data_IF_313429718796
#
_entry.id   IF_313429718796
#
_cell.length_a   1.000
_cell.length_b   1.000
_cell.length_c   1.000
_cell.angle_alpha   90.00
_cell.angle_beta   90.00
_cell.angle_gamma   90.00
#
_symmetry.space_group_name_H-M   'P 1'
#
loop_
_entity.id
_entity.type
_entity.pdbx_description
1 polymer ?
#
# COMPACT_ATOMS: atom_id res chain seq x y z
N UNK A 1 21.77 -13.87 17.28
CA UNK A 1 21.80 -13.02 18.44
C UNK A 1 20.51 -12.99 18.98
N UNK A 2 19.32 -12.78 17.81
CA UNK A 2 17.99 -13.21 18.31
C UNK A 2 17.67 -14.83 18.40
N UNK A 3 17.95 -15.12 17.18
CA UNK A 3 17.65 -16.68 16.72
C UNK A 3 18.50 -17.68 18.60
N UNK A 4 19.69 -17.33 18.76
CA UNK A 4 20.51 -17.98 19.71
C UNK A 4 19.80 -17.84 21.12
N UNK A 5 18.88 -16.14 20.98
CA UNK A 5 17.88 -16.28 22.62
C UNK A 5 17.16 -17.52 22.89
N UNK A 6 16.28 -17.16 21.48
CA UNK A 6 15.12 -18.14 21.33
C UNK A 6 15.38 -19.32 21.49
N UNK A 7 16.75 -19.88 21.16
CA UNK A 7 17.01 -21.52 21.37
C UNK A 7 17.50 -21.45 22.58
N UNK A 8 18.32 -21.15 23.36
CA UNK A 8 18.71 -20.85 24.67
C UNK A 8 17.07 -21.15 25.54
N UNK A 9 16.54 -19.82 25.44
CA UNK A 9 14.97 -19.94 25.88
C UNK A 9 14.13 -21.19 25.85
N UNK A 10 13.96 -22.23 24.69
CA UNK A 10 13.53 -23.16 24.32
C UNK A 10 14.30 -24.83 24.43
N UNK A 11 15.53 -24.42 24.85
CA UNK A 11 16.62 -25.55 24.43
C UNK A 11 16.56 -25.72 26.54
N UNK A 12 16.50 -24.78 27.32
CA UNK A 12 16.46 -24.37 28.88
C UNK A 12 14.94 -24.70 29.07
N UNK A 13 13.74 -24.72 28.62
CA UNK A 13 12.36 -24.98 28.96
C UNK A 13 12.40 -24.10 29.75
N UNK A 14 12.89 -22.41 29.82
CA UNK A 14 12.23 -21.27 30.56
C UNK A 14 10.72 -20.86 30.32
N UNK A 15 10.62 -20.56 31.46
CA UNK A 15 8.97 -20.17 31.71
C UNK A 15 8.37 -18.66 30.88
N UNK A 16 9.33 -18.46 29.81
CA UNK A 16 8.79 -17.35 29.07
C UNK A 16 8.27 -17.18 28.16
N UNK A 17 7.46 -16.34 27.63
CA UNK A 17 6.78 -16.19 25.96
C UNK A 17 7.13 -15.12 25.57
N UNK A 18 8.12 -15.47 23.88
CA UNK A 18 8.65 -14.12 23.39
C UNK A 18 7.52 -14.16 22.28
N UNK A 19 7.13 -12.91 21.59
CA UNK A 19 6.54 -12.24 20.91
C UNK A 19 6.92 -11.34 19.69
N UNK A 20 7.52 -11.90 18.92
CA UNK A 20 8.22 -11.26 17.68
C UNK A 20 7.29 -10.72 16.47
N UNK A 21 7.18 -9.29 16.06
CA UNK A 21 6.82 -8.70 15.34
C UNK A 21 7.71 -7.85 14.14
N UNK A 22 7.50 -8.09 13.30
CA UNK A 22 8.17 -7.83 12.21
C UNK A 22 7.60 -7.72 10.83
N UNK A 23 7.91 -7.30 9.72
CA UNK A 23 7.49 -7.16 8.70
C UNK A 23 8.05 -7.16 7.28
N UNK A 24 9.00 -8.88 7.94
CA UNK A 24 9.70 -9.42 7.04
C UNK A 24 8.97 -10.14 5.88
N UNK A 25 9.55 -10.64 5.23
CA UNK A 25 8.57 -11.44 3.28
C UNK A 25 9.20 -12.76 3.93
N UNK A 26 10.05 -13.49 5.23
CA UNK A 26 10.02 -14.41 5.28
C UNK A 26 10.43 -14.41 6.87
N UNK A 27 9.90 -15.63 7.68
CA UNK A 27 11.07 -15.66 9.18
C UNK A 27 12.16 -16.17 8.67
N UNK A 28 12.92 -16.82 7.65
CA UNK A 28 14.04 -17.08 6.97
C UNK A 28 15.04 -16.25 7.48
N UNK A 29 14.34 -14.72 7.09
CA UNK A 29 15.28 -13.82 7.22
C UNK A 29 15.65 -13.06 8.65
N UNK A 30 14.74 -13.48 9.90
CA UNK A 30 14.31 -12.98 10.70
C UNK A 30 15.00 -14.45 11.72
N UNK A 31 15.64 -15.47 11.43
CA UNK A 31 16.05 -16.20 12.28
C UNK A 31 17.06 -16.76 11.89
N UNK A 32 17.95 -16.09 10.58
CA UNK A 32 19.20 -16.65 9.89
C UNK A 32 20.38 -16.91 10.86
N UNK A 33 20.55 -18.63 10.24
CA UNK A 33 21.69 -19.21 11.67
C UNK A 33 21.11 -20.62 12.06
N UNK A 34 19.56 -20.52 12.15
CA UNK A 34 18.95 -21.85 13.11
C UNK A 34 17.95 -22.41 12.61
N UNK A 35 18.14 -23.48 11.74
CA UNK A 35 16.75 -24.25 11.27
C UNK A 35 16.01 -24.89 12.04
N UNK A 36 16.81 -25.25 13.50
CA UNK A 36 16.17 -26.04 14.33
C UNK A 36 15.26 -24.99 15.09
N UNK A 37 15.22 -23.87 15.00
CA UNK A 37 14.28 -22.98 16.14
C UNK A 37 12.72 -22.68 15.29
N UNK A 38 12.72 -23.16 13.73
CA UNK A 38 11.33 -22.82 13.25
C UNK A 38 9.87 -23.78 13.37
N UNK A 39 10.47 -25.18 14.47
CA UNK A 39 9.76 -25.35 14.84
C UNK A 39 9.44 -25.35 16.46
N UNK A 40 9.95 -24.45 16.91
CA UNK A 40 9.50 -23.75 18.12
C UNK A 40 8.75 -22.42 18.24
N UNK A 41 8.45 -22.33 17.02
CA UNK A 41 7.78 -20.75 16.26
C UNK A 41 6.04 -21.28 16.01
N UNK A 42 5.34 -20.17 16.30
CA UNK A 42 4.13 -20.24 16.01
C UNK A 42 4.06 -19.04 15.09
N UNK A 43 3.62 -19.22 13.96
CA UNK A 43 3.32 -17.93 13.03
C UNK A 43 1.98 -17.39 12.67
N UNK A 44 1.54 -16.29 13.14
CA UNK A 44 0.25 -15.42 12.99
C UNK A 44 0.61 -14.37 11.95
N UNK A 45 0.07 -15.13 10.95
CA UNK A 45 0.05 -14.21 9.82
C UNK A 45 -0.89 -13.23 9.65
N UNK A 46 -0.49 -11.93 9.71
CA UNK A 46 -1.77 -10.90 9.50
C UNK A 46 -1.87 -10.42 7.55
N UNK A 47 -2.65 -11.00 7.27
CA UNK A 47 -3.25 -10.88 6.02
C UNK A 47 -3.84 -8.87 5.99
N UNK A 48 -3.83 -8.88 4.54
CA UNK A 48 -4.65 -7.81 4.29
C UNK A 48 -6.51 -8.10 5.16
N UNK A 49 -6.51 -6.90 5.61
CA UNK A 49 -8.02 -6.82 6.35
C UNK A 49 -9.27 -7.20 4.37
N UNK A 50 -10.23 -7.87 4.61
CA UNK A 50 -10.81 -7.51 3.58
C UNK A 50 -11.95 -6.73 3.64
N UNK A 51 -12.57 -6.51 2.46
CA UNK A 51 -13.53 -5.07 2.42
C UNK A 51 -14.86 -5.23 3.83
N UNK A 52 -15.21 -5.93 4.08
CA UNK A 52 -16.64 -6.30 5.06
C UNK A 52 -15.41 -5.92 6.41
N UNK A 53 -14.26 -6.40 6.58
CA UNK A 53 -13.30 -5.95 7.75
C UNK A 53 -13.66 -4.39 7.77
N UNK A 54 -12.71 -4.09 7.14
CA UNK A 54 -12.46 -2.57 6.57
C UNK A 54 -13.86 -2.28 6.63
N UNK A 55 -14.89 -1.89 6.55
CA UNK A 55 -16.47 -1.00 6.64
C UNK A 55 -16.70 -1.46 8.02
N UNK A 56 -16.28 -2.29 8.88
CA UNK A 56 -16.47 -2.86 10.63
C UNK A 56 -16.07 -1.85 11.16
N UNK A 57 -14.16 -0.71 10.55
CA UNK A 57 -13.67 -0.12 11.24
C UNK A 57 -14.77 1.47 10.56
N UNK A 58 -14.66 1.43 9.95
CA UNK A 58 -16.31 3.21 9.63
C UNK A 58 -17.15 2.72 10.37
N UNK A 59 -17.78 1.66 10.23
CA UNK A 59 -18.83 1.82 11.21
C UNK A 59 -19.27 1.67 12.33
N UNK A 60 -17.71 0.92 13.36
CA UNK A 60 -17.77 1.20 14.66
C UNK A 60 -17.32 2.60 15.19
N UNK A 61 -16.56 3.14 13.88
CA UNK A 61 -16.29 4.42 14.21
C UNK A 61 -17.38 5.66 14.45
N UNK A 62 -18.15 5.89 13.44
CA UNK A 62 -19.36 6.30 13.13
C UNK A 62 -20.29 6.10 14.05
N UNK A 63 -20.71 4.63 14.48
CA UNK A 63 -21.85 4.65 15.86
C UNK A 63 -21.18 5.07 16.71
N UNK A 64 -19.92 5.37 17.42
CA UNK A 64 -19.58 5.90 18.73
C UNK A 64 -19.37 7.19 18.75
N UNK A 65 -19.51 8.02 16.97
CA UNK A 65 -19.95 9.14 17.09
C UNK A 65 -20.84 9.93 17.30
N UNK A 66 -22.20 8.71 17.15
CA UNK A 66 -23.48 9.57 16.62
C UNK A 66 -23.50 9.62 15.04
N UNK A 67 -23.20 8.93 14.12
CA UNK A 67 -22.92 9.86 13.06
C UNK A 67 -23.35 8.60 11.67
N UNK A 68 -23.70 9.06 10.97
CA UNK A 68 -23.33 7.50 9.72
C UNK A 68 -22.69 8.43 8.39
N UNK A 69 -22.32 7.22 7.28
CA UNK A 69 -21.63 7.50 6.53
C UNK A 69 -22.71 6.97 4.94
N UNK A 70 -22.24 7.52 4.11
CA UNK A 70 -23.17 7.21 2.92
C UNK A 70 -22.34 6.60 1.98
N UNK A 71 -23.01 5.48 1.58
CA UNK A 71 -22.64 4.17 0.59
C UNK A 71 -21.69 4.15 -0.20
N UNK A 72 -22.06 5.53 -0.78
CA UNK A 72 -20.48 6.24 -1.90
C UNK A 72 -19.56 6.64 -1.22
N UNK A 73 -19.19 7.27 -0.02
CA UNK A 73 -18.43 7.63 0.71
C UNK A 73 -17.24 6.31 1.38
N UNK A 74 -18.69 5.43 1.98
CA UNK A 74 -18.00 4.12 2.59
C UNK A 74 -17.30 3.16 1.36
N UNK A 75 -17.80 2.80 0.34
CA UNK A 75 -17.06 2.11 -0.51
C UNK A 75 -15.82 3.09 -1.33
N UNK A 76 -15.91 4.38 -1.51
CA UNK A 76 -14.39 5.08 -1.74
C UNK A 76 -13.51 5.35 -0.93
N UNK A 77 -14.21 5.09 0.50
CA UNK A 77 -12.73 4.60 1.31
C UNK A 77 -11.86 3.36 1.20
N UNK A 78 -12.94 2.75 1.59
CA UNK A 78 -12.77 1.51 1.32
C UNK A 78 -11.57 0.70 0.55
N UNK A 79 -12.31 1.07 -0.61
CA UNK A 79 -10.96 0.73 -2.14
C UNK A 79 -10.24 1.40 -1.92
N UNK A 80 -9.64 2.35 -1.72
CA UNK A 80 -8.44 3.36 -1.17
C UNK A 80 -7.46 2.64 0.10
N UNK A 81 -8.22 2.06 0.78
CA UNK A 81 -7.33 1.63 1.96
C UNK A 81 -6.67 0.66 1.65
N UNK A 82 -7.21 -0.41 0.52
CA UNK A 82 -6.48 -1.58 -0.16
C UNK A 82 -6.32 -2.26 0.96
N UNK A 83 -7.27 -2.81 1.79
CA UNK A 83 -7.13 -3.69 3.19
C UNK A 83 -6.26 -3.55 4.03
N UNK A 84 -5.27 -2.41 4.36
CA UNK A 84 -4.81 -1.75 5.21
C UNK A 84 -5.37 -0.85 6.24
N UNK A 85 -5.22 -1.34 8.09
CA UNK A 85 -6.46 -0.36 8.73
C UNK A 85 -6.13 1.00 9.23
N UNK A 86 -4.67 0.98 9.38
CA UNK A 86 -4.32 2.01 9.38
C UNK A 86 -4.56 3.33 8.37
N UNK A 87 -4.50 2.93 6.72
CA UNK A 87 -5.25 3.74 5.92
C UNK A 87 -6.88 4.29 6.27
N UNK A 88 -7.40 3.09 6.56
CA UNK A 88 -9.05 3.45 6.92
C UNK A 88 -9.31 4.28 7.61
N UNK A 89 -8.86 4.15 8.81
CA UNK A 89 -8.41 5.20 9.78
C UNK A 89 -8.02 6.20 9.51
N UNK A 90 -7.29 6.54 9.12
CA UNK A 90 -6.47 8.33 7.97
C UNK A 90 -7.43 8.75 7.61
N UNK A 91 -8.12 8.24 6.46
CA UNK A 91 -9.17 8.17 5.29
C UNK A 91 -10.48 8.72 6.21
N UNK A 92 -11.32 7.37 7.27
CA UNK A 92 -12.12 7.84 8.02
C UNK A 92 -11.70 9.27 9.04
N UNK A 93 -10.99 8.86 9.75
CA UNK A 93 -10.63 10.61 9.88
C UNK A 93 -10.59 11.80 9.68
N UNK A 94 -9.94 12.17 8.83
CA UNK A 94 -9.97 13.14 7.94
C UNK A 94 -11.57 13.52 7.29
N UNK A 95 -11.97 12.47 6.33
CA UNK A 95 -13.52 12.48 6.35
C UNK A 95 -14.43 13.40 7.20
N UNK A 96 -14.21 12.59 8.27
CA UNK A 96 -15.05 12.42 9.54
C UNK A 96 -14.78 14.13 10.11
N UNK A 97 -13.90 14.21 10.21
CA UNK A 97 -13.24 15.77 10.83
C UNK A 97 -14.19 16.92 9.65
N UNK A 98 -13.55 16.32 8.40
CA UNK A 98 -14.72 17.41 7.14
C UNK A 98 -16.08 17.65 7.32
N UNK A 99 -16.89 16.39 7.74
CA UNK A 99 -18.40 16.51 7.65
C UNK A 99 -18.27 17.06 8.78
N UNK A 100 -17.63 17.01 10.32
CA UNK A 100 -18.02 17.57 11.66
C UNK A 100 -17.80 18.96 11.26
N UNK A 101 -16.53 19.70 10.49
CA UNK A 101 -16.66 21.24 10.27
C UNK A 101 -17.68 21.70 9.78
N UNK A 102 -18.23 20.99 8.40
CA UNK A 102 -19.50 21.41 7.77
C UNK A 102 -20.73 21.22 8.62
N UNK A 103 -20.66 20.42 10.08
CA UNK A 103 -21.99 20.79 10.68
C UNK A 103 -22.91 19.19 10.13
N UNK A 104 -22.41 18.65 9.19
CA UNK A 104 -23.02 17.74 9.11
C UNK A 104 -23.08 15.69 9.92
N UNK A 105 -23.76 15.98 10.47
CA UNK A 105 -24.12 14.45 11.05
C UNK A 105 -23.47 12.79 9.84
N UNK A 106 -24.03 13.21 8.39
CA UNK A 106 -23.78 12.44 7.26
C UNK A 106 -22.28 12.84 6.87
N UNK A 107 -21.36 11.63 6.93
CA UNK A 107 -19.98 11.98 5.67
C UNK A 107 -20.73 11.15 4.44
N UNK A 108 -20.50 12.35 3.94
CA UNK A 108 -20.98 12.08 2.20
C UNK A 108 -19.51 11.82 1.55
N UNK A 109 -19.94 11.86 0.24
CA UNK A 109 -18.45 11.67 -0.67
C UNK A 109 -18.03 12.82 -1.02
N UNK A 110 -18.54 14.16 -1.22
CA UNK A 110 -17.78 14.86 -0.88
C UNK A 110 -16.54 15.27 0.31
N UNK A 111 -17.54 15.15 1.41
CA UNK A 111 -16.33 15.09 3.05
C UNK A 111 -15.45 14.07 2.86
N UNK A 112 -15.09 12.70 2.34
CA UNK A 112 -14.00 11.68 1.90
C UNK A 112 -13.42 12.49 0.36
N UNK A 113 -13.46 13.32 -0.18
CA UNK A 113 -12.42 13.18 -1.61
C UNK A 113 -12.38 14.68 -0.54
N UNK A 114 -12.41 15.69 0.13
CA UNK A 114 -11.55 16.46 0.97
C UNK A 114 -10.71 15.84 1.84
N UNK A 115 -11.09 15.09 2.59
CA UNK A 115 -10.57 14.29 3.56
C UNK A 115 -9.41 13.24 3.21
N UNK A 116 -9.43 12.69 1.67
CA UNK A 116 -8.73 12.41 1.50
C UNK A 116 -6.64 13.17 0.84
N UNK A 117 -7.38 14.38 0.42
CA UNK A 117 -6.63 15.68 0.07
C UNK A 117 -5.94 15.97 1.38
N UNK A 118 -6.56 16.08 2.61
CA UNK A 118 -6.29 16.32 3.83
C UNK A 118 -5.07 15.48 4.47
N UNK A 119 -5.71 13.45 3.99
CA UNK A 119 -4.89 13.01 4.30
C UNK A 119 -3.17 12.57 3.67
N UNK A 120 -3.14 13.02 2.76
CA UNK A 120 -1.99 12.87 1.62
C UNK A 120 -0.89 14.01 2.80
N UNK A 121 -1.13 14.67 3.56
CA UNK A 121 -0.10 15.41 4.03
C UNK A 121 0.20 14.75 5.10
N UNK A 122 -0.50 14.29 6.15
CA UNK A 122 -0.23 13.24 6.88
C UNK A 122 0.37 12.07 6.72
N UNK A 123 1.27 11.84 5.43
CA UNK A 123 1.56 10.60 5.37
C UNK A 123 2.91 10.92 5.46
N UNK A 124 3.78 9.55 6.09
CA UNK A 124 5.19 9.40 6.48
C UNK A 124 6.19 10.44 5.46
N UNK A 125 7.05 10.98 5.76
CA UNK A 125 8.03 12.17 5.12
C UNK A 125 8.47 10.74 4.06
N UNK A 126 9.20 10.05 4.33
CA UNK A 126 9.72 8.28 3.57
C UNK A 126 8.92 7.89 2.42
N UNK A 127 7.42 8.22 2.52
CA UNK A 127 6.72 7.74 1.17
C UNK A 127 6.98 9.04 0.51
N UNK A 128 6.94 9.83 1.24
CA UNK A 128 6.51 11.63 -0.04
C UNK A 128 7.61 11.48 -0.59
N UNK A 129 9.03 11.47 -0.08
CA UNK A 129 10.43 11.34 -0.76
C UNK A 129 10.42 10.47 -1.90
N UNK A 130 10.36 9.21 -1.63
CA UNK A 130 10.42 7.92 -2.32
C UNK A 130 9.65 8.12 -3.63
N UNK A 131 7.90 8.33 -3.62
CA UNK A 131 7.21 9.04 -4.66
C UNK A 131 7.86 10.09 -5.55
N UNK A 132 8.42 11.21 -4.87
CA UNK A 132 8.74 12.53 -5.41
C UNK A 132 10.43 11.92 -5.96
N UNK A 133 10.93 11.38 -5.78
CA UNK A 133 12.51 10.57 -6.68
C UNK A 133 11.93 9.61 -7.43
N UNK A 134 10.63 8.69 -7.26
CA UNK A 134 10.05 7.85 -8.56
C UNK A 134 9.76 8.47 -9.34
N UNK A 135 9.40 9.54 -9.13
CA UNK A 135 8.22 10.85 -10.69
C UNK A 135 9.24 11.66 -11.13
N UNK A 136 10.27 11.98 -10.56
CA UNK A 136 11.22 13.43 -10.67
C UNK A 136 11.65 13.11 -11.85
N UNK A 137 11.46 14.11 -13.24
CA UNK A 137 12.40 14.23 -14.54
C UNK A 137 12.37 15.51 -14.68
N UNK A 138 13.60 15.84 -15.82
CA UNK A 138 13.47 16.98 -16.11
C UNK A 138 12.78 16.87 -17.80
N UNK A 139 13.01 15.85 -18.57
CA UNK A 139 12.28 15.02 -20.02
C UNK A 139 10.79 15.62 -20.36
N UNK A 140 10.46 17.02 -20.58
CA UNK A 140 9.28 17.32 -21.07
C UNK A 140 8.38 16.07 -21.23
N UNK A 141 7.04 15.90 -21.23
CA UNK A 141 6.29 15.25 -21.77
C UNK A 141 6.36 13.30 -20.88
N UNK A 142 7.67 13.62 -20.30
CA UNK A 142 7.39 12.32 -19.68
C UNK A 142 6.23 11.24 -19.19
N UNK A 143 6.25 10.33 -18.39
CA UNK A 143 5.23 9.86 -18.06
C UNK A 143 5.51 8.50 -16.75
N UNK A 144 6.59 9.18 -16.45
CA UNK A 144 6.90 8.38 -14.71
C UNK A 144 5.77 8.30 -13.96
N UNK A 145 4.98 9.06 -13.37
CA UNK A 145 3.79 9.56 -12.35
C UNK A 145 2.81 8.84 -13.72
N UNK A 146 2.47 8.90 -14.63
CA UNK A 146 1.76 7.58 -15.19
C UNK A 146 1.39 6.20 -15.22
N UNK A 147 3.18 5.71 -15.37
CA UNK A 147 3.23 4.56 -15.37
C UNK A 147 3.56 3.98 -14.20
N UNK A 148 3.76 4.94 -12.54
CA UNK A 148 3.72 4.66 -11.57
C UNK A 148 2.55 4.34 -10.86
N UNK A 149 1.42 4.88 -11.21
CA UNK A 149 -0.08 4.82 -11.40
C UNK A 149 -0.24 3.70 -11.33
N UNK A 150 0.15 3.70 -12.76
CA UNK A 150 -0.70 2.56 -13.98
C UNK A 150 -0.31 1.45 -12.67
N UNK A 151 1.00 1.13 -12.03
CA UNK A 151 1.83 -0.35 -11.59
C UNK A 151 0.82 -0.35 -10.30
N UNK A 152 0.06 0.90 -9.43
CA UNK A 152 -0.56 0.76 -8.12
C UNK A 152 -1.66 0.62 -8.31
N UNK A 153 -1.91 0.71 -10.21
CA UNK A 153 -4.00 0.17 -9.98
C UNK A 153 -3.94 -1.27 -10.67
N UNK A 154 -2.80 -1.76 -11.25
CA UNK A 154 -2.31 -3.11 -12.19
C UNK A 154 -2.93 -4.34 -10.81
N UNK A 155 -3.68 -5.03 -11.81
CA UNK A 155 -4.23 -6.05 -11.33
C UNK A 155 -3.01 -7.35 -10.72
N UNK A 156 -2.76 -7.79 -9.48
CA UNK A 156 -1.87 -8.00 -9.17
C UNK A 156 -2.10 -9.69 -8.53
N UNK A 157 -1.73 -10.67 -7.71
CA UNK A 157 -1.67 -12.06 -7.01
C UNK A 157 -1.97 -11.86 -5.88
N UNK A 158 -2.28 -13.17 -5.58
CA UNK A 158 -1.93 -13.10 -3.90
C UNK A 158 -1.12 -12.81 -3.10
N UNK A 159 0.43 -12.83 -4.03
CA UNK A 159 1.38 -12.04 -3.28
C UNK A 159 1.36 -10.78 -2.86
N UNK A 160 1.11 -9.65 -4.06
CA UNK A 160 0.90 -8.82 -4.43
C UNK A 160 1.40 -8.33 -5.34
N UNK A 161 2.01 -9.07 -6.32
CA UNK A 161 3.30 -9.14 -7.23
C UNK A 161 1.92 -8.85 -9.09
N UNK A 162 2.64 -8.07 -9.97
CA UNK A 162 1.31 -7.24 -10.82
C UNK A 162 2.65 -8.00 -12.62
N UNK A 163 2.35 -8.05 -13.29
CA UNK A 163 3.33 -7.97 -14.64
C UNK A 163 2.91 -6.98 -15.62
N UNK A 164 4.12 -6.63 -16.30
CA UNK A 164 4.21 -5.52 -16.94
C UNK A 164 3.23 -5.55 -17.90
N UNK A 165 2.26 -6.86 -18.52
CA UNK A 165 1.01 -6.39 -19.73
C UNK A 165 -0.08 -5.87 -18.51
N UNK A 166 0.18 -6.76 -16.90
CA UNK A 166 -1.06 -5.75 -16.29
C UNK A 166 -1.32 -4.68 -15.83
N UNK A 167 -0.29 -3.92 -16.83
CA UNK A 167 0.36 -2.04 -16.72
C UNK A 167 -0.57 -1.79 -17.91
N UNK A 168 -0.67 -2.30 -18.88
CA UNK A 168 -0.88 -1.77 -20.42
C UNK A 168 -2.42 -1.16 -20.20
N UNK A 169 -3.48 -1.75 -19.74
CA UNK A 169 -5.05 -1.18 -19.97
C UNK A 169 -4.83 0.25 -18.71
N UNK A 170 -3.96 0.17 -17.52
CA UNK A 170 -3.66 1.28 -16.39
C UNK A 170 -3.42 2.33 -17.35
N UNK A 171 -2.09 1.99 -17.59
CA UNK A 171 -1.25 2.90 -18.12
C UNK A 171 -1.99 3.70 -19.68
N UNK A 172 -2.63 3.10 -20.17
CA UNK A 172 -3.20 3.75 -21.82
C UNK A 172 -4.73 4.69 -20.80
N UNK A 173 -5.34 4.12 -20.14
CA UNK A 173 -6.11 4.90 -19.43
C UNK A 173 -5.76 6.20 -19.04
N UNK A 174 -4.91 6.19 -18.13
CA UNK A 174 -4.44 7.61 -17.59
C UNK A 174 -3.38 8.66 -18.45
N UNK A 175 -2.80 7.95 -19.05
CA UNK A 175 -2.13 8.86 -20.21
C UNK A 175 -3.07 9.20 -21.77
N UNK A 176 -4.02 8.33 -21.45
CA UNK A 176 -5.26 9.03 -22.43
C UNK A 176 -4.41 8.69 -24.30
N UNK A 177 -3.63 7.41 -24.37
CA UNK A 177 -2.89 7.70 -25.54
C UNK A 177 -2.28 5.66 -25.44
N UNK A 178 -2.56 5.19 -26.46
CA UNK A 178 -2.46 3.98 -26.78
C UNK A 178 -0.98 3.56 -26.46
N UNK A 179 -0.55 2.88 -25.21
CA UNK A 179 0.96 3.10 -24.68
C UNK A 179 1.25 0.74 -24.64
N UNK A 180 2.28 0.44 -25.23
CA UNK A 180 2.01 -1.00 -24.97
C UNK A 180 4.13 -0.81 -24.48
N UNK A 181 4.07 -2.47 -23.55
CA UNK A 181 5.44 -2.71 -22.64
C UNK A 181 6.64 -1.93 -23.33
N UNK A 182 7.19 -2.17 -24.35
CA UNK A 182 8.30 -1.25 -24.63
C UNK A 182 8.30 0.31 -24.36
N UNK A 183 6.99 1.33 -24.27
CA UNK A 183 6.87 2.51 -24.32
C UNK A 183 7.41 2.81 -22.64
N UNK A 184 6.93 1.69 -21.43
CA UNK A 184 7.00 1.97 -20.06
C UNK A 184 7.76 0.61 -19.67
N UNK A 185 8.43 0.17 -20.44
CA UNK A 185 9.21 -1.27 -20.28
C UNK A 185 10.82 -0.41 -18.94
N UNK A 186 11.40 0.31 -19.28
CA UNK A 186 12.69 1.12 -18.76
C UNK A 186 12.08 1.72 -17.64
N UNK A 187 10.85 2.14 -17.15
CA UNK A 187 10.21 3.14 -16.30
C UNK A 187 9.91 1.65 -15.28
N UNK A 188 9.56 1.22 -15.46
CA UNK A 188 9.58 -0.28 -14.54
C UNK A 188 10.83 -0.86 -14.31
N UNK A 189 11.79 -0.92 -14.81
CA UNK A 189 13.54 -1.26 -14.96
C UNK A 189 13.93 -0.54 -14.16
N UNK A 190 13.70 0.94 -14.05
CA UNK A 190 13.88 2.15 -13.48
C UNK A 190 13.72 2.37 -12.28
N UNK A 191 12.43 1.85 -11.46
CA UNK A 191 11.62 2.43 -10.45
C UNK A 191 12.36 0.70 -9.49
N UNK A 192 13.08 0.08 -9.94
CA UNK A 192 13.48 -1.31 -9.37
C UNK A 192 14.58 -0.91 -9.13
N UNK A 193 15.25 0.18 -9.48
CA UNK A 193 16.83 0.50 -9.55
C UNK A 193 16.70 1.70 -8.22
N UNK A 194 18.38 1.13 -8.05
CA UNK A 194 18.78 2.95 -6.64
C UNK A 194 18.49 4.09 -7.05
N UNK A 195 18.80 4.65 -8.79
CA UNK A 195 18.96 5.70 -9.40
C UNK A 195 17.75 6.33 -8.97
N UNK A 196 16.42 5.40 -8.82
CA UNK A 196 15.05 6.05 -8.74
C UNK A 196 14.10 6.15 -7.13
N UNK A 197 15.08 5.43 -6.51
CA UNK A 197 14.61 4.54 -5.27
C UNK A 197 14.16 3.47 -5.46
N UNK A 198 14.46 1.96 -4.94
CA UNK A 198 13.67 1.05 -5.45
C UNK A 198 12.36 1.62 -4.61
N UNK A 199 11.32 1.65 -5.41
CA UNK A 199 9.90 1.82 -5.01
C UNK A 199 9.08 0.59 -5.15
N UNK A 200 9.42 -0.55 -6.38
CA UNK A 200 8.87 -1.34 -6.73
C UNK A 200 10.53 -2.28 -6.69
N UNK A 201 9.97 -3.78 -6.19
CA UNK A 201 11.02 -5.17 -6.12
C UNK A 201 10.74 -5.53 -7.67
N UNK A 202 11.73 -6.27 -8.32
CA UNK A 202 11.90 -6.87 -9.95
C UNK A 202 12.53 -8.28 -9.12
N UNK A 203 11.19 -9.50 -9.79
CA UNK A 203 11.87 -10.78 -9.32
C UNK A 203 11.51 -11.49 -10.94
N UNK A 204 12.49 -12.73 -11.13
CA UNK A 204 12.06 -13.66 -12.35
C UNK A 204 13.54 -13.32 -13.22
N UNK A 205 12.78 -14.05 -14.33
CA UNK A 205 13.99 -14.60 -15.68
C UNK A 205 13.88 -13.08 -16.41
N UNK A 206 14.46 -13.07 -17.58
CA UNK A 206 14.08 -12.43 -18.65
C UNK A 206 12.77 -12.75 -19.17
N UNK A 207 12.21 -11.68 -19.84
CA UNK A 207 11.07 -12.02 -20.34
C UNK A 207 9.66 -12.43 -19.38
N UNK A 208 9.77 -12.47 -18.24
CA UNK A 208 9.29 -13.45 -16.98
C UNK A 208 9.22 -12.54 -16.09
N UNK A 209 9.25 -11.25 -15.79
CA UNK A 209 9.51 -10.11 -14.80
C UNK A 209 7.95 -10.25 -14.27
N UNK A 210 8.31 -10.12 -12.76
CA UNK A 210 7.14 -9.65 -11.41
C UNK A 210 7.25 -8.56 -10.98
N UNK A 211 6.42 -7.87 -10.85
CA UNK A 211 6.80 -6.37 -9.81
C UNK A 211 6.06 -6.28 -8.86
N UNK A 212 6.44 -5.94 -7.53
CA UNK A 212 5.67 -5.47 -6.20
C UNK A 212 6.49 -4.24 -5.57
N UNK A 213 5.28 -3.57 -4.70
CA UNK A 213 6.01 -2.00 -4.41
C UNK A 213 6.63 -2.96 -2.80
N UNK A 214 7.75 -2.02 -2.96
CA UNK A 214 8.63 -2.53 -1.54
C UNK A 214 8.04 -2.56 -0.25
N UNK A 215 7.25 -1.09 -0.60
CA UNK A 215 6.47 -0.72 0.92
C UNK A 215 5.64 -0.63 0.53
N UNK A 216 4.24 -1.28 1.50
CA UNK A 216 2.76 -1.45 0.95
C UNK A 216 2.35 -0.43 0.96
N UNK A 217 2.34 0.77 1.84
CA UNK A 217 1.65 2.07 1.76
C UNK A 217 1.91 2.90 0.41
N UNK A 218 2.97 2.58 -0.31
CA UNK A 218 3.64 3.34 -1.46
C UNK A 218 2.21 3.36 -2.63
N UNK A 219 1.78 2.14 -2.81
CA UNK A 219 0.70 1.68 -3.19
C UNK A 219 -0.32 2.67 -3.49
N UNK A 220 -0.89 2.90 -1.58
CA UNK A 220 -2.10 3.25 -1.26
C UNK A 220 -2.23 4.98 -1.80
N UNK A 221 -0.86 5.50 -1.40
CA UNK A 221 -0.21 6.70 -1.61
C UNK A 221 -0.33 7.24 -2.93
N UNK A 222 0.23 6.08 -3.91
CA UNK A 222 -0.05 6.55 -5.75
C UNK A 222 -1.48 6.86 -6.25
N UNK A 223 -2.41 6.14 -5.43
CA UNK A 223 -3.72 5.98 -6.14
C UNK A 223 -4.34 7.44 -5.36
N UNK A 224 -4.34 7.53 -3.82
CA UNK A 224 -5.04 8.49 -3.24
C UNK A 224 -4.15 9.41 -4.78
N UNK A 225 -2.88 10.06 -4.44
CA UNK A 225 -2.01 11.35 -5.33
C UNK A 225 -3.04 11.13 -6.88
N UNK A 226 -3.30 10.33 -7.44
CA UNK A 226 -3.64 9.98 -8.42
C UNK A 226 -5.29 10.76 -8.81
N UNK A 227 -6.11 10.49 -7.45
CA UNK A 227 -7.15 10.79 -7.44
C UNK A 227 -6.83 12.60 -7.06
N UNK A 228 -6.15 12.87 -6.59
CA UNK A 228 -5.98 14.54 -5.85
C UNK A 228 -5.40 15.46 -7.37
N UNK A 229 -4.91 14.78 -7.82
CA UNK A 229 -4.18 15.43 -9.28
C UNK A 229 -4.78 14.96 -10.39
N UNK A 230 -6.24 14.12 -10.35
CA UNK A 230 -7.30 14.42 -11.33
C UNK A 230 -6.55 13.30 -12.73
N UNK A 231 -5.90 12.18 -12.46
CA UNK A 231 -5.24 11.56 -13.43
C UNK A 231 -6.19 10.22 -13.20
N UNK A 232 -6.66 9.80 -12.39
CA UNK A 232 -7.95 8.89 -11.91
C UNK A 232 -9.16 9.44 -11.40
N UNK A 233 -10.42 8.94 -11.67
CA UNK A 233 -11.80 9.66 -11.46
C UNK A 233 -12.36 9.41 -9.95
#
# INVERSE_FOLDING_TARGET
MVADTIKGLSDFGVSASILLIGVAESISELIEGHLSIERALVQIPMPRMTDAEIDQIFDKGMARLGMAIEDSAKAHMRNLSQGLPYIAHLLALNATKTAVFDNSPLVRRAHADEGILKSLDQWQESIKTAYYVAIKSQQPGNIYKQVLLACAIAEVDEMGYFTAAAVRAPVTAIAKRPLDIPNYARHLKEFSEEGRGPVITRIGTERKFRYRFVNPLMRPYVIMRGHAEKLIP
#
